data_IF_784050053112
#
_entry.id   IF_784050053112
#
_cell.length_a   1.000
_cell.length_b   1.000
_cell.length_c   1.000
_cell.angle_alpha   90.00
_cell.angle_beta   90.00
_cell.angle_gamma   90.00
#
_symmetry.space_group_name_H-M   'P 1'
#
loop_
_entity.id
_entity.type
_entity.pdbx_description
1 polymer ?
#
# COMPACT_ATOMS: atom_id res chain seq x y z
N UNK A 1 -2.13 -32.17 46.75
CA UNK A 1 -2.13 -30.49 46.16
C UNK A 1 -1.57 -30.59 44.85
N UNK A 2 -2.52 -30.64 43.30
CA UNK A 2 -2.39 -29.67 42.19
C UNK A 2 -3.94 -29.57 42.44
N UNK A 3 -4.78 -31.06 42.59
CA UNK A 3 -6.13 -30.83 41.94
C UNK A 3 -7.37 -30.08 41.59
N UNK A 4 -6.72 -28.81 42.19
CA UNK A 4 -8.08 -27.56 42.60
C UNK A 4 -7.67 -26.05 41.33
N UNK A 5 -6.99 -26.52 40.86
CA UNK A 5 -6.58 -25.02 39.46
C UNK A 5 -7.53 -25.09 38.17
N UNK A 6 -7.83 -26.53 38.20
CA UNK A 6 -7.75 -27.04 36.47
C UNK A 6 -9.47 -26.44 35.74
N UNK A 7 -10.28 -26.12 37.18
CA UNK A 7 -11.97 -25.70 36.64
C UNK A 7 -12.78 -24.41 36.37
N UNK A 8 -11.79 -23.57 36.81
CA UNK A 8 -11.69 -21.77 36.81
C UNK A 8 -11.96 -21.30 35.83
N UNK A 9 -11.18 -21.79 34.63
CA UNK A 9 -11.51 -21.46 33.07
C UNK A 9 -11.76 -22.23 31.64
N UNK A 10 -12.82 -22.86 31.99
CA UNK A 10 -13.45 -23.34 30.91
C UNK A 10 -14.56 -22.51 30.83
N UNK A 11 -15.15 -22.05 31.49
CA UNK A 11 -16.69 -21.73 31.43
C UNK A 11 -16.95 -20.18 31.01
N UNK A 12 -15.99 -19.96 30.25
CA UNK A 12 -16.28 -18.32 30.32
C UNK A 12 -16.26 -17.93 28.35
N UNK A 13 -16.55 -19.39 27.87
CA UNK A 13 -16.05 -19.42 26.29
C UNK A 13 -17.90 -19.30 25.70
N UNK A 14 -19.00 -19.50 26.37
CA UNK A 14 -19.98 -19.64 26.74
C UNK A 14 -21.25 -18.64 26.58
N UNK A 15 -20.96 -17.04 26.99
CA UNK A 15 -21.84 -16.17 27.28
C UNK A 15 -21.77 -15.01 26.35
N UNK A 16 -21.19 -15.33 25.22
CA UNK A 16 -20.95 -14.17 24.39
C UNK A 16 -21.22 -14.23 22.66
N UNK A 17 -22.33 -15.02 22.95
CA UNK A 17 -23.13 -15.29 21.22
C UNK A 17 -24.72 -15.01 21.28
N UNK A 18 -24.84 -14.61 22.99
CA UNK A 18 -26.23 -14.42 22.83
C UNK A 18 -27.11 -13.14 23.19
N UNK A 19 -26.31 -12.28 22.22
CA UNK A 19 -27.08 -11.05 22.82
C UNK A 19 -26.52 -9.83 21.39
N UNK A 20 -26.98 -10.48 20.02
CA UNK A 20 -27.47 -8.63 19.65
C UNK A 20 -28.34 -9.43 18.39
N UNK A 21 -29.66 -9.80 18.65
CA UNK A 21 -30.88 -9.74 18.01
C UNK A 21 -31.73 -9.38 18.77
N UNK A 22 -31.97 -7.87 18.35
CA UNK A 22 -33.26 -7.05 18.23
C UNK A 22 -33.31 -6.17 17.94
N UNK A 23 -33.95 -5.10 16.57
CA UNK A 23 -34.50 -4.23 16.07
C UNK A 23 -33.84 -2.94 16.79
N UNK A 24 -33.82 -2.17 16.01
CA UNK A 24 -34.36 -0.78 15.07
C UNK A 24 -34.82 -0.56 13.76
N UNK A 25 -36.34 -0.66 13.41
CA UNK A 25 -36.91 -0.45 12.60
C UNK A 25 -37.08 1.31 12.73
N UNK A 26 -37.39 2.06 11.29
CA UNK A 26 -38.05 2.72 10.91
C UNK A 26 -36.58 3.75 10.54
N UNK A 27 -36.77 4.56 8.77
CA UNK A 27 -38.19 4.39 7.82
C UNK A 27 -37.40 4.93 6.61
N UNK A 28 -38.80 4.74 5.46
CA UNK A 28 -38.42 5.25 4.45
C UNK A 28 -38.32 6.18 3.48
N UNK A 29 -37.58 6.24 2.50
CA UNK A 29 -37.51 7.38 1.93
C UNK A 29 -36.65 6.65 0.51
N UNK A 30 -37.56 6.54 -0.61
CA UNK A 30 -37.33 6.68 -1.98
C UNK A 30 -37.53 7.77 -2.47
N UNK A 31 -36.37 7.93 -3.08
CA UNK A 31 -35.54 9.26 -4.07
C UNK A 31 -34.94 9.47 -5.14
N UNK A 32 -35.56 8.56 -6.43
CA UNK A 32 -35.04 8.42 -7.84
C UNK A 32 -33.76 8.60 -8.62
N UNK A 33 -33.75 7.76 -8.72
CA UNK A 33 -32.74 8.00 -10.38
C UNK A 33 -32.60 8.95 -10.94
N UNK A 34 -31.45 9.38 -11.25
CA UNK A 34 -31.25 10.45 -12.50
C UNK A 34 -30.00 9.67 -13.25
N UNK A 35 -30.52 10.09 -14.32
CA UNK A 35 -29.80 10.05 -15.62
C UNK A 35 -28.42 10.08 -15.85
N UNK A 36 -27.47 9.60 -16.25
CA UNK A 36 -25.97 9.44 -16.78
C UNK A 36 -26.49 10.84 -17.90
N UNK A 37 -24.92 11.82 -18.16
CA UNK A 37 -24.32 11.41 -19.60
C UNK A 37 -22.94 11.52 -19.71
N UNK A 38 -22.44 10.78 -20.66
CA UNK A 38 -21.07 10.28 -20.98
C UNK A 38 -20.15 11.31 -21.49
N UNK A 39 -18.69 11.11 -20.16
CA UNK A 39 -17.73 11.97 -21.15
C UNK A 39 -16.64 11.00 -20.20
N UNK A 40 -15.56 10.54 -21.05
CA UNK A 40 -13.94 10.07 -20.41
C UNK A 40 -13.49 11.26 -20.12
N UNK A 41 -13.52 11.47 -18.46
CA UNK A 41 -12.47 12.40 -18.11
C UNK A 41 -11.57 11.82 -17.36
N UNK A 42 -10.42 12.66 -18.29
CA UNK A 42 -9.04 12.69 -17.64
C UNK A 42 -8.30 11.43 -16.35
N UNK A 43 -6.97 10.73 -16.71
CA UNK A 43 -6.87 10.11 -15.56
C UNK A 43 -5.77 11.51 -14.74
N UNK A 44 -6.10 12.27 -14.21
CA UNK A 44 -6.20 13.44 -13.67
C UNK A 44 -6.16 13.56 -12.33
N UNK A 45 -6.75 12.33 -11.64
CA UNK A 45 -6.80 12.30 -9.84
C UNK A 45 -5.44 12.79 -8.87
N UNK A 46 -5.54 13.58 -8.33
CA UNK A 46 -4.82 14.26 -7.45
C UNK A 46 -4.93 13.13 -6.55
N UNK A 47 -3.69 12.15 -5.99
CA UNK A 47 -3.45 10.98 -5.14
C UNK A 47 -3.37 11.96 -3.66
N UNK A 48 -4.16 11.98 -3.01
CA UNK A 48 -4.69 12.62 -2.36
C UNK A 48 -4.26 11.53 -1.15
N UNK A 49 -3.12 11.93 -0.41
CA UNK A 49 -2.08 10.78 0.35
C UNK A 49 -2.74 10.49 1.86
N UNK A 50 -4.22 9.91 1.69
CA UNK A 50 -5.14 9.77 2.60
C UNK A 50 -4.73 7.96 2.71
N UNK A 51 -3.49 7.54 3.98
CA UNK A 51 -3.29 6.94 4.37
C UNK A 51 -3.85 5.79 3.60
N UNK A 52 -3.24 5.83 2.25
CA UNK A 52 -3.47 4.69 1.25
C UNK A 52 -2.76 3.25 1.59
N UNK A 53 -3.48 2.30 1.72
CA UNK A 53 -2.90 0.59 2.06
C UNK A 53 -1.55 0.76 0.90
N UNK A 54 -0.31 -0.05 1.66
CA UNK A 54 0.32 -0.03 1.30
C UNK A 54 0.64 -0.58 -0.42
N UNK A 55 -0.06 -1.19 -0.38
CA UNK A 55 -0.89 -2.30 -1.42
C UNK A 55 -2.13 -2.15 -2.16
N UNK A 56 -2.67 -2.69 -3.32
CA UNK A 56 -3.56 -2.99 -3.81
C UNK A 56 -3.66 -4.38 -4.04
N UNK A 57 -2.96 -4.99 -3.53
CA UNK A 57 -2.45 -6.56 -3.80
C UNK A 57 -1.64 -6.94 -2.71
N UNK A 58 -1.66 -8.32 -2.01
CA UNK A 58 -1.36 -8.92 -0.84
C UNK A 58 0.29 -9.10 -1.27
N UNK A 59 0.72 -9.10 -2.47
CA UNK A 59 2.07 -8.62 -2.77
C UNK A 59 2.64 -8.00 -2.67
N UNK A 60 1.86 -6.77 -3.56
CA UNK A 60 2.53 -5.34 -3.20
C UNK A 60 2.76 -4.91 -1.72
N UNK A 61 1.48 -5.01 -1.08
CA UNK A 61 1.29 -4.51 0.26
C UNK A 61 2.91 -4.81 1.06
N UNK A 62 2.97 -6.80 0.99
CA UNK A 62 4.14 -7.17 1.79
C UNK A 62 5.42 -6.77 0.87
N UNK A 63 5.16 -6.43 -0.34
CA UNK A 63 6.65 -5.89 -0.86
C UNK A 63 6.95 -4.08 -0.13
N UNK A 64 5.81 -3.64 -0.11
CA UNK A 64 5.82 -2.06 0.57
C UNK A 64 6.31 -2.40 1.89
N UNK A 65 5.78 -2.78 2.46
CA UNK A 65 5.83 -3.32 4.06
C UNK A 65 7.66 -3.79 4.05
N UNK A 66 7.96 -4.47 3.33
CA UNK A 66 9.36 -5.05 2.97
C UNK A 66 10.38 -3.85 2.85
N UNK A 67 10.29 -2.80 1.48
CA UNK A 67 11.12 -1.78 1.59
C UNK A 67 11.01 -0.20 2.45
N UNK A 68 10.30 -0.46 3.07
CA UNK A 68 10.59 0.25 4.44
C UNK A 68 11.32 -0.68 5.70
N UNK A 69 10.95 -1.77 5.81
CA UNK A 69 11.56 -1.79 6.71
C UNK A 69 12.83 -2.56 6.45
N UNK A 70 13.34 -2.77 5.04
CA UNK A 70 14.56 -3.22 4.68
C UNK A 70 15.66 -1.78 4.48
N UNK A 71 14.84 -1.15 4.38
CA UNK A 71 15.53 0.71 4.38
C UNK A 71 16.41 0.89 5.23
N UNK A 72 15.97 0.55 6.40
CA UNK A 72 16.52 1.04 7.82
C UNK A 72 16.70 2.53 8.30
N UNK A 73 15.66 2.95 7.98
CA UNK A 73 14.88 4.35 7.76
C UNK A 73 15.33 5.37 6.66
N UNK A 74 15.90 4.60 5.78
CA UNK A 74 16.38 5.70 4.65
C UNK A 74 15.02 6.19 3.55
N UNK A 75 14.09 4.71 3.68
CA UNK A 75 12.69 5.14 3.32
C UNK A 75 11.44 5.60 4.42
N UNK A 76 11.21 6.29 4.30
CA UNK A 76 9.42 6.66 5.54
C UNK A 76 8.42 6.36 4.95
N UNK A 77 8.10 6.09 3.73
CA UNK A 77 6.88 5.08 3.12
C UNK A 77 7.12 4.50 1.87
N UNK A 78 6.73 3.72 1.69
CA UNK A 78 6.38 2.80 0.21
C UNK A 78 4.99 2.17 0.11
N UNK A 79 4.83 2.45 -1.26
CA UNK A 79 3.24 1.54 -1.79
C UNK A 79 3.58 1.29 -2.93
N UNK A 80 2.67 0.25 -3.28
CA UNK A 80 2.89 -0.68 -4.54
C UNK A 80 1.37 -0.17 -5.15
N UNK A 81 0.74 -0.18 -6.71
CA UNK A 81 0.02 -0.59 -7.19
C UNK A 81 0.36 -1.07 -8.21
N UNK A 82 -1.02 -1.23 -8.74
CA UNK A 82 -0.98 -2.55 -9.96
C UNK A 82 0.36 -3.93 -9.81
N UNK A 83 0.74 -3.60 -8.88
CA UNK A 83 2.03 -4.51 -8.81
C UNK A 83 3.43 -4.30 -9.77
N UNK A 84 3.14 -3.20 -10.72
CA UNK A 84 4.24 -2.43 -11.15
C UNK A 84 4.38 -1.38 -11.07
N UNK A 85 3.68 -0.48 -10.21
CA UNK A 85 4.67 1.00 -9.90
C UNK A 85 4.51 0.61 -8.04
N UNK A 86 5.89 1.36 -8.30
CA UNK A 86 5.97 1.40 -6.78
C UNK A 86 6.80 3.13 -6.12
N UNK A 87 5.76 3.74 -5.07
CA UNK A 87 6.05 4.88 -4.67
C UNK A 87 6.60 5.04 -3.55
N UNK A 88 8.10 5.71 -3.16
CA UNK A 88 8.65 5.85 -2.08
C UNK A 88 9.21 6.88 -1.81
N UNK A 89 8.86 7.25 -0.60
CA UNK A 89 8.97 8.72 0.08
C UNK A 89 10.30 8.53 0.96
N UNK A 90 11.67 8.86 0.55
CA UNK A 90 12.95 9.00 0.96
C UNK A 90 12.70 10.15 2.73
N UNK A 91 13.66 9.57 3.02
CA UNK A 91 14.13 10.24 4.48
C UNK A 91 14.94 11.50 4.14
N UNK A 92 15.09 12.58 4.79
CA UNK A 92 16.36 13.77 4.92
C UNK A 92 17.39 13.05 5.03
N UNK A 93 17.68 11.61 5.66
CA UNK A 93 18.81 10.79 5.62
C UNK A 93 19.72 10.72 4.51
N UNK A 94 18.67 10.74 3.36
CA UNK A 94 19.24 10.35 1.79
C UNK A 94 19.87 11.82 1.08
N UNK A 95 20.95 11.81 0.44
CA UNK A 95 21.72 12.65 0.37
C UNK A 95 21.10 12.85 -1.78
N UNK A 96 20.66 13.78 -2.07
CA UNK A 96 20.62 13.91 -4.06
C UNK A 96 21.68 13.15 -4.26
N UNK A 97 22.58 12.66 -3.75
CA UNK A 97 23.65 12.24 -4.45
C UNK A 97 23.41 10.37 -4.59
N UNK A 98 22.79 10.34 -3.43
CA UNK A 98 22.16 8.97 -3.17
C UNK A 98 20.45 8.73 -3.79
N UNK A 99 20.05 9.26 -3.68
CA UNK A 99 18.84 9.00 -4.68
C UNK A 99 18.96 7.78 -6.03
N UNK A 100 19.55 8.25 -6.79
CA UNK A 100 20.07 7.23 -7.98
C UNK A 100 20.57 6.24 -7.77
N UNK A 101 21.80 5.64 -7.11
CA UNK A 101 22.00 4.55 -6.78
C UNK A 101 20.46 3.68 -5.69
N UNK A 102 20.02 4.53 -5.16
CA UNK A 102 18.66 3.67 -3.96
C UNK A 102 17.93 3.44 -4.85
N UNK A 103 17.79 4.60 -6.19
CA UNK A 103 16.32 4.03 -7.27
C UNK A 103 16.39 2.35 -8.19
N UNK A 104 18.37 2.82 -7.98
CA UNK A 104 18.97 1.94 -8.85
C UNK A 104 18.17 0.07 -8.30
N UNK A 105 18.51 0.28 -6.67
CA UNK A 105 18.27 -0.81 -5.87
C UNK A 105 16.92 -1.43 -5.37
N UNK A 106 16.04 -0.05 -5.63
CA UNK A 106 14.60 -0.36 -5.35
C UNK A 106 14.25 -0.76 -6.43
N UNK A 107 14.60 -0.57 -7.70
CA UNK A 107 13.78 -1.46 -9.20
C UNK A 107 14.61 -2.93 -9.24
N UNK A 108 15.84 -2.81 -9.16
CA UNK A 108 16.10 -4.70 -8.98
C UNK A 108 15.50 -5.20 -7.76
N UNK A 109 14.94 -4.82 -6.65
CA UNK A 109 14.69 -5.54 -5.90
C UNK A 109 12.92 -5.51 -6.37
N UNK A 110 12.19 -4.39 -6.95
CA UNK A 110 11.10 -4.71 -7.63
C UNK A 110 10.88 -5.90 -8.06
N UNK A 111 11.65 -5.79 -9.09
CA UNK A 111 12.03 -6.97 -10.18
C UNK A 111 11.82 -8.01 -9.96
N UNK A 112 13.08 -8.30 -8.81
CA UNK A 112 12.82 -9.42 -8.54
C UNK A 112 11.59 -10.12 -7.74
N UNK A 113 10.88 -9.14 -7.62
CA UNK A 113 9.28 -9.13 -6.55
C UNK A 113 8.08 -9.51 -7.45
N UNK A 114 8.43 -8.83 -8.69
CA UNK A 114 7.57 -8.55 -10.05
C UNK A 114 8.24 -8.66 -11.30
N UNK A 115 8.33 -10.15 -11.55
CA UNK A 115 9.02 -10.69 -12.85
C UNK A 115 7.70 -10.38 -14.49
N UNK A 116 9.05 -10.32 -14.99
CA UNK A 116 8.02 -10.04 -16.87
C UNK A 116 6.96 -9.23 -16.85
N UNK A 117 7.23 -8.04 -16.70
CA UNK A 117 6.31 -6.69 -16.59
C UNK A 117 7.68 -5.52 -15.83
N UNK A 118 7.37 -4.52 -17.05
CA UNK A 118 7.88 -3.31 -16.76
C UNK A 118 7.25 -2.41 -15.80
N UNK A 119 8.25 -1.67 -14.79
CA UNK A 119 8.13 -1.85 -13.79
C UNK A 119 8.52 0.05 -13.46
N UNK A 120 7.82 0.41 -12.74
CA UNK A 120 8.09 1.99 -12.30
C UNK A 120 8.01 2.59 -10.91
N UNK A 121 9.04 3.17 -10.70
CA UNK A 121 9.37 3.52 -9.21
C UNK A 121 9.70 5.02 -9.25
N UNK A 122 9.08 5.72 -8.47
CA UNK A 122 8.54 7.18 -8.46
C UNK A 122 9.35 7.03 -6.74
N UNK A 123 10.14 8.44 -7.07
CA UNK A 123 10.92 8.56 -5.41
C UNK A 123 10.58 9.96 -5.06
N UNK A 124 9.45 10.41 -4.14
CA UNK A 124 9.28 11.61 -3.53
C UNK A 124 10.19 11.94 -2.05
N UNK A 125 10.72 13.21 -2.51
CA UNK A 125 11.18 14.00 -1.02
C UNK A 125 10.17 13.78 -0.26
N UNK A 126 10.96 14.21 1.32
CA UNK A 126 9.96 13.61 2.42
C UNK A 126 9.05 14.61 2.69
N UNK A 127 9.47 16.02 2.03
CA UNK A 127 7.97 16.88 1.39
C UNK A 127 6.76 16.60 0.53
N UNK A 128 6.93 15.20 0.13
CA UNK A 128 6.15 14.12 -0.82
C UNK A 128 6.59 15.02 -2.21
N UNK A 129 7.50 15.77 -2.62
CA UNK A 129 7.57 16.10 -4.40
C UNK A 129 8.29 15.11 -4.71
N UNK A 130 8.29 14.51 -6.03
CA UNK A 130 8.42 13.49 -6.81
C UNK A 130 9.84 14.50 -7.22
N UNK A 131 11.14 14.22 -7.01
CA UNK A 131 12.16 13.98 -7.52
C UNK A 131 13.05 13.08 -8.50
N UNK A 132 12.53 11.88 -8.32
CA UNK A 132 13.04 10.95 -9.54
C UNK A 132 11.85 9.97 -10.19
N UNK A 133 12.35 9.92 -11.38
CA UNK A 133 10.92 8.77 -11.89
C UNK A 133 12.44 7.68 -12.47
N UNK A 134 11.98 6.56 -12.08
CA UNK A 134 12.82 5.44 -12.49
C UNK A 134 12.12 4.02 -13.53
N UNK A 135 12.45 3.42 -14.43
CA UNK A 135 11.33 2.76 -15.07
C UNK A 135 12.22 1.42 -15.44
N UNK A 136 12.21 0.49 -15.87
CA UNK A 136 12.38 -0.55 -15.33
C UNK A 136 11.42 -1.37 -16.71
N UNK A 137 12.13 -1.50 -18.24
CA UNK A 137 11.77 -2.07 -19.57
C UNK A 137 12.66 -3.48 -19.77
N UNK A 138 11.38 -4.42 -19.85
CA UNK A 138 12.10 -5.88 -19.61
C UNK A 138 12.20 -6.48 -20.92
N UNK A 139 12.30 -5.77 -21.83
CA UNK A 139 12.50 -5.81 -23.29
C UNK A 139 13.87 -6.04 -23.53
N UNK A 140 14.32 -4.48 -23.28
CA UNK A 140 15.58 -4.33 -23.16
C UNK A 140 16.56 -4.64 -21.87
N UNK A 141 15.71 -4.61 -20.63
CA UNK A 141 16.56 -5.42 -19.62
C UNK A 141 17.35 -3.67 -18.88
N UNK A 142 16.66 -2.38 -19.70
CA UNK A 142 17.63 -1.23 -19.17
C UNK A 142 16.70 -0.59 -18.09
N UNK A 143 17.71 0.38 -17.71
CA UNK A 143 17.06 1.14 -16.02
C UNK A 143 17.01 2.73 -16.84
N UNK A 144 15.65 3.44 -16.85
CA UNK A 144 15.61 5.04 -17.69
C UNK A 144 15.26 5.30 -16.76
N UNK A 145 15.94 6.95 -16.09
CA UNK A 145 15.76 7.85 -15.43
C UNK A 145 15.15 8.95 -16.05
N UNK A 146 13.68 9.72 -15.26
CA UNK A 146 13.29 10.68 -15.73
C UNK A 146 13.24 11.92 -14.55
#
# INVERSE_FOLDING_TARGET
MILFQQSRKILATFVLIAVMIITTACGGGAVSQLDRPTTPSAIGRDVTYAELERGNTSNGQSFGNWVVQTSQGLIQDAYVRDNNKLGVVISSKVRPTEVRPLAKSLVQGFHKNFPKQDLKVLIYAPDKQLILTTEYDTQTNQVKYT
#
